data_IF_135807701722
#
_entry.id   IF_135807701722
#
_cell.length_a   1.000
_cell.length_b   1.000
_cell.length_c   1.000
_cell.angle_alpha   90.00
_cell.angle_beta   90.00
_cell.angle_gamma   90.00
#
_symmetry.space_group_name_H-M   'P 1'
#
loop_
_entity.id
_entity.type
_entity.pdbx_description
1 polymer ?
#
# COMPACT_ATOMS: atom_id res chain seq x y z
N UNK A 1 -8.18 22.20 24.20
CA UNK A 1 -7.54 24.08 23.98
C UNK A 1 -7.21 23.56 22.43
N UNK A 2 -7.18 23.21 21.21
CA UNK A 2 -6.77 22.90 19.96
C UNK A 2 -8.05 22.82 19.00
N UNK A 3 -9.15 22.83 19.60
CA UNK A 3 -10.31 22.70 18.47
C UNK A 3 -11.06 23.63 17.78
N UNK A 4 -10.60 24.95 17.91
CA UNK A 4 -11.11 26.06 17.60
C UNK A 4 -10.56 27.29 16.71
N UNK A 5 -10.02 26.53 15.89
CA UNK A 5 -8.66 27.74 14.66
C UNK A 5 -8.66 27.11 13.31
N UNK A 6 -10.17 26.45 12.89
CA UNK A 6 -10.13 26.32 11.58
C UNK A 6 -11.68 26.23 10.80
N UNK A 7 -12.06 26.94 11.82
CA UNK A 7 -13.32 28.30 11.07
C UNK A 7 -12.28 28.92 9.69
N UNK A 8 -12.10 28.91 8.62
CA UNK A 8 -11.50 29.39 7.68
C UNK A 8 -13.34 29.81 7.04
N UNK A 9 -13.44 31.03 6.88
CA UNK A 9 -14.44 31.51 6.01
C UNK A 9 -14.30 31.15 4.36
N UNK A 10 -15.55 29.85 4.03
CA UNK A 10 -16.12 29.66 2.95
C UNK A 10 -16.93 31.35 2.46
N UNK A 11 -16.03 31.71 1.51
CA UNK A 11 -16.20 32.73 0.89
C UNK A 11 -17.17 32.29 -0.32
N UNK A 12 -18.45 32.55 0.25
CA UNK A 12 -19.63 32.36 -0.48
C UNK A 12 -19.70 32.91 -2.14
N UNK A 13 -19.23 32.84 -3.22
CA UNK A 13 -19.49 32.73 -4.23
C UNK A 13 -20.23 31.68 -5.56
N UNK A 14 -21.74 32.31 -5.49
CA UNK A 14 -22.61 32.04 -6.80
C UNK A 14 -21.62 31.09 -8.09
N UNK A 15 -21.87 29.89 -8.63
CA UNK A 15 -23.21 29.54 -9.08
C UNK A 15 -23.45 28.43 -9.07
N UNK A 16 -23.61 27.45 -8.09
CA UNK A 16 -23.66 26.47 -8.56
C UNK A 16 -25.27 25.55 -8.08
N UNK A 17 -26.00 25.22 -9.07
CA UNK A 17 -27.59 24.98 -9.20
C UNK A 17 -27.71 23.76 -8.15
N UNK A 18 -28.77 23.75 -7.30
CA UNK A 18 -29.08 22.67 -6.28
C UNK A 18 -28.89 22.06 -7.02
N UNK A 19 -29.17 21.49 -8.51
CA UNK A 19 -29.13 20.06 -9.33
C UNK A 19 -27.52 19.98 -9.34
N UNK A 20 -26.81 20.86 -10.01
CA UNK A 20 -25.55 20.37 -10.24
C UNK A 20 -24.15 20.01 -8.78
N UNK A 21 -24.91 20.39 -7.61
CA UNK A 21 -24.61 19.82 -6.51
C UNK A 21 -24.83 18.44 -6.51
N UNK A 22 -26.59 18.09 -6.44
CA UNK A 22 -27.39 16.68 -6.46
C UNK A 22 -26.74 15.73 -7.69
N UNK A 23 -26.17 16.16 -9.33
CA UNK A 23 -25.55 15.55 -10.17
C UNK A 23 -24.20 15.10 -9.36
N UNK A 24 -22.86 16.11 -9.10
CA UNK A 24 -21.88 15.95 -8.66
C UNK A 24 -21.87 14.70 -7.32
N UNK A 25 -23.10 15.11 -6.63
CA UNK A 25 -23.06 14.06 -5.06
C UNK A 25 -23.36 12.59 -5.60
N UNK A 26 -24.45 12.29 -6.69
CA UNK A 26 -24.84 11.09 -7.81
C UNK A 26 -23.58 10.64 -8.17
N UNK A 27 -22.13 10.90 -8.73
CA UNK A 27 -21.62 10.89 -9.17
C UNK A 27 -20.28 10.82 -8.20
N UNK A 28 -19.70 11.33 -7.43
CA UNK A 28 -19.08 10.64 -6.28
C UNK A 28 -19.57 9.29 -5.43
N UNK A 29 -20.81 9.39 -5.14
CA UNK A 29 -21.70 8.21 -4.54
C UNK A 29 -20.96 7.04 -5.94
N UNK A 30 -21.36 6.71 -7.10
CA UNK A 30 -20.79 5.98 -8.00
C UNK A 30 -19.51 5.47 -7.65
N UNK A 31 -18.41 6.82 -7.87
CA UNK A 31 -16.88 6.83 -7.47
C UNK A 31 -16.85 5.80 -6.58
N UNK A 32 -17.28 6.12 -5.27
CA UNK A 32 -17.35 5.36 -4.09
C UNK A 32 -17.77 3.94 -4.07
N UNK A 33 -18.67 3.30 -5.04
CA UNK A 33 -19.22 2.26 -5.23
C UNK A 33 -18.15 1.59 -5.99
N UNK A 34 -17.33 2.42 -7.22
CA UNK A 34 -16.73 1.38 -7.79
C UNK A 34 -15.13 1.32 -6.75
N UNK A 35 -14.67 2.43 -6.30
CA UNK A 35 -13.84 2.01 -5.33
C UNK A 35 -13.78 0.85 -3.87
N UNK A 36 -15.09 0.96 -3.78
CA UNK A 36 -15.00 0.29 -2.63
C UNK A 36 -15.31 -1.46 -3.32
N UNK A 37 -15.58 -1.28 -4.44
CA UNK A 37 -15.61 -2.57 -5.41
C UNK A 37 -14.53 -3.33 -5.31
N UNK A 38 -13.04 -2.16 -5.91
CA UNK A 38 -12.02 -2.60 -6.44
C UNK A 38 -11.20 -3.17 -4.80
N UNK A 39 -11.29 -1.95 -3.54
CA UNK A 39 -11.01 -2.26 -2.35
C UNK A 39 -11.37 -3.59 -2.43
N UNK A 40 -13.13 -4.18 -2.13
CA UNK A 40 -13.17 -5.59 -1.67
C UNK A 40 -12.52 -6.36 -2.56
N UNK A 41 -12.42 -6.54 -4.30
CA UNK A 41 -11.52 -7.19 -5.21
C UNK A 41 -10.42 -7.69 -4.53
N UNK A 42 -9.42 -6.62 -4.17
CA UNK A 42 -8.23 -6.77 -3.72
C UNK A 42 -7.76 -7.33 -2.58
N UNK A 43 -8.98 -6.95 -1.50
CA UNK A 43 -8.96 -7.68 -0.28
C UNK A 43 -8.96 -9.03 -0.81
N UNK A 44 -9.81 -9.64 -1.17
CA UNK A 44 -10.32 -10.98 -1.30
C UNK A 44 -8.96 -11.76 -2.17
N UNK A 45 -8.31 -10.95 -2.91
CA UNK A 45 -7.18 -11.35 -3.95
C UNK A 45 -6.04 -11.43 -2.94
N UNK A 46 -5.80 -10.84 -1.94
CA UNK A 46 -4.62 -10.31 -0.56
C UNK A 46 -4.68 -11.86 -0.18
N UNK A 47 -6.00 -11.94 0.82
CA UNK A 47 -6.47 -13.48 1.65
C UNK A 47 -5.84 -14.46 0.86
N UNK A 48 -6.75 -14.45 -0.42
CA UNK A 48 -6.18 -15.97 -1.39
C UNK A 48 -4.85 -15.92 -1.76
N UNK A 49 -3.62 -14.87 -1.72
CA UNK A 49 -2.66 -15.23 -1.85
C UNK A 49 -1.96 -15.61 -0.38
N UNK A 50 -2.17 -15.35 0.75
CA UNK A 50 -1.46 -15.07 2.01
C UNK A 50 -1.47 -16.30 2.58
N UNK A 51 -3.25 -16.74 2.29
CA UNK A 51 -3.57 -18.31 2.43
C UNK A 51 -2.39 -19.34 1.47
N UNK A 52 -2.09 -18.55 0.21
CA UNK A 52 -1.27 -19.77 -0.85
C UNK A 52 -0.03 -19.49 0.19
N UNK A 53 0.86 -18.53 0.09
CA UNK A 53 1.53 -18.34 1.01
C UNK A 53 1.79 -19.33 2.21
N UNK A 54 1.03 -18.49 3.16
CA UNK A 54 1.03 -19.91 4.34
C UNK A 54 0.87 -21.39 4.55
N UNK A 55 0.42 -21.81 2.76
CA UNK A 55 0.61 -23.09 2.60
C UNK A 55 2.09 -23.75 2.39
N UNK A 56 2.71 -23.30 1.82
CA UNK A 56 4.15 -23.32 1.30
C UNK A 56 4.71 -23.29 2.58
N UNK A 57 4.49 -22.04 3.09
CA UNK A 57 5.85 -22.04 4.60
C UNK A 57 5.44 -23.48 5.55
N UNK A 58 3.51 -23.97 5.67
CA UNK A 58 3.61 -24.96 5.90
C UNK A 58 4.06 -26.34 5.75
N UNK A 59 4.43 -26.84 3.76
CA UNK A 59 5.03 -27.31 3.39
C UNK A 59 6.63 -26.99 3.71
N UNK A 60 7.36 -25.85 3.41
CA UNK A 60 8.24 -26.06 3.93
C UNK A 60 8.93 -26.53 5.62
N UNK A 61 8.19 -26.09 6.40
CA UNK A 61 8.00 -27.08 7.76
C UNK A 61 8.00 -28.09 7.46
N UNK A 62 7.09 -28.94 7.20
CA UNK A 62 6.73 -30.79 7.02
C UNK A 62 8.14 -31.07 6.08
N UNK A 63 8.66 -30.64 5.05
CA UNK A 63 9.54 -30.90 4.74
C UNK A 63 11.23 -30.65 5.47
N UNK A 64 11.41 -29.84 5.79
CA UNK A 64 12.43 -29.43 6.49
C UNK A 64 12.48 -30.17 8.26
N UNK A 65 11.08 -30.73 8.63
CA UNK A 65 10.96 -31.59 10.04
C UNK A 65 12.28 -31.10 11.02
N UNK A 66 13.11 -31.75 11.76
CA UNK A 66 13.77 -30.96 12.79
C UNK A 66 14.81 -29.90 12.69
N UNK A 67 14.82 -29.19 11.52
CA UNK A 67 15.33 -28.07 11.27
C UNK A 67 14.23 -27.05 10.76
N UNK A 68 12.94 -27.36 11.29
CA UNK A 68 12.15 -26.15 10.87
C UNK A 68 12.26 -25.04 11.79
N UNK A 69 11.82 -24.07 10.16
CA UNK A 69 11.88 -22.73 10.41
C UNK A 69 11.12 -22.37 11.64
N UNK A 70 11.50 -21.93 12.38
CA UNK A 70 9.97 -21.20 13.78
C UNK A 70 11.35 -19.79 13.85
N UNK A 71 10.28 -19.25 14.80
CA UNK A 71 10.75 -18.06 15.33
C UNK A 71 11.74 -18.10 16.09
N UNK A 72 12.45 -19.56 16.90
CA UNK A 72 13.39 -20.04 17.76
C UNK A 72 14.32 -20.14 17.08
N UNK A 73 14.18 -20.08 15.69
CA UNK A 73 16.02 -20.17 15.12
C UNK A 73 15.84 -18.51 14.10
N UNK A 74 15.22 -17.65 14.16
CA UNK A 74 15.76 -16.51 13.94
C UNK A 74 16.53 -15.21 15.39
N UNK A 75 17.81 -15.92 15.21
CA UNK A 75 18.68 -14.84 16.35
C UNK A 75 17.63 -13.77 16.60
N UNK A 76 18.36 -13.64 18.37
CA UNK A 76 17.95 -12.22 18.72
C UNK A 76 18.20 -10.73 17.54
N UNK A 77 17.71 -9.58 18.01
CA UNK A 77 17.93 -8.52 17.58
C UNK A 77 19.70 -8.06 16.97
N UNK A 78 20.22 -8.59 17.85
CA UNK A 78 21.64 -8.90 18.28
C UNK A 78 22.16 -9.52 16.93
N UNK A 79 21.52 -10.30 16.25
CA UNK A 79 22.06 -11.31 15.15
C UNK A 79 21.99 -10.14 13.59
N UNK A 80 21.84 -8.68 13.52
CA UNK A 80 22.17 -8.16 12.03
C UNK A 80 20.95 -8.96 11.30
N UNK A 81 20.02 -10.10 11.77
CA UNK A 81 18.91 -10.63 10.59
C UNK A 81 17.67 -10.00 10.25
N UNK A 82 18.47 -8.66 9.23
CA UNK A 82 16.96 -7.96 9.08
C UNK A 82 16.60 -7.84 7.70
N UNK A 83 15.75 -8.21 7.44
CA UNK A 83 15.03 -8.00 5.98
C UNK A 83 13.82 -6.92 5.99
N UNK A 84 14.22 -6.05 5.04
CA UNK A 84 13.74 -5.14 4.73
C UNK A 84 12.86 -4.85 3.33
N UNK A 85 11.65 -4.34 2.81
CA UNK A 85 11.38 -4.10 1.75
C UNK A 85 10.72 -2.24 1.93
N UNK A 86 11.72 -1.23 0.93
CA UNK A 86 11.36 -0.07 0.74
C UNK A 86 9.60 0.26 0.15
N UNK A 87 9.63 1.31 0.86
CA UNK A 87 7.95 1.47 0.67
C UNK A 87 8.55 3.70 0.34
N UNK A 88 7.79 3.70 -0.92
CA UNK A 88 7.83 5.50 -1.13
C UNK A 88 6.16 5.60 -0.87
N UNK A 89 5.63 7.05 -0.52
CA UNK A 89 4.54 6.86 -0.58
C UNK A 89 4.55 8.33 -1.24
N UNK A 90 3.66 8.46 -2.10
CA UNK A 90 3.44 10.28 -3.22
C UNK A 90 1.99 11.07 -2.73
N UNK A 91 2.10 12.34 -1.90
CA UNK A 91 0.85 12.82 -1.77
C UNK A 91 0.43 13.27 -2.78
N UNK A 92 -1.41 13.11 -2.90
CA UNK A 92 -2.02 13.81 -4.13
C UNK A 92 -3.40 14.34 -3.48
N UNK A 93 -3.94 15.05 -4.35
CA UNK A 93 -4.72 16.17 -3.74
C UNK A 93 -5.93 16.32 -4.91
N UNK A 94 -6.99 16.36 -3.98
CA UNK A 94 -8.48 16.37 -4.87
C UNK A 94 -9.30 17.74 -4.45
N UNK A 95 -9.15 18.71 -5.26
CA UNK A 95 -10.08 19.74 -5.14
C UNK A 95 -11.77 19.90 -4.72
N UNK A 96 -12.44 20.44 -4.07
CA UNK A 96 -13.42 20.28 -3.79
C UNK A 96 -14.02 21.70 -3.99
N UNK A 97 -14.67 21.67 -5.23
CA UNK A 97 -15.12 23.55 -5.92
C UNK A 97 -13.51 24.20 -6.19
N UNK A 98 -13.65 25.44 -5.69
CA UNK A 98 -12.55 26.66 -5.86
C UNK A 98 -11.20 26.45 -4.96
N UNK A 99 -11.32 26.10 -3.72
CA UNK A 99 -11.08 26.34 -2.62
C UNK A 99 -10.29 25.15 -1.21
N UNK A 100 -11.17 24.65 -1.19
CA UNK A 100 -10.75 23.06 -0.26
C UNK A 100 -10.16 22.01 -1.07
N UNK A 101 -9.30 21.61 -0.58
CA UNK A 101 -8.16 20.77 -1.01
C UNK A 101 -8.14 19.44 0.21
N UNK A 102 -8.58 18.02 -0.86
CA UNK A 102 -8.22 16.95 0.28
C UNK A 102 -7.20 16.11 0.05
N UNK A 103 -6.30 15.59 0.98
CA UNK A 103 -4.87 15.04 0.51
C UNK A 103 -5.46 13.36 0.60
N UNK A 104 -4.81 12.61 0.04
CA UNK A 104 -4.48 11.29 0.08
C UNK A 104 -3.49 10.83 -0.74
N UNK A 105 -3.11 9.59 -0.39
CA UNK A 105 -1.72 8.90 -0.25
C UNK A 105 -1.89 8.14 -1.07
N UNK A 106 -0.76 7.88 -1.98
CA UNK A 106 -0.04 7.06 -3.25
C UNK A 106 1.26 6.30 -2.78
N UNK A 107 0.39 4.81 -2.42
CA UNK A 107 1.78 3.74 -1.36
C UNK A 107 2.42 3.04 -2.85
N UNK A 108 3.87 3.06 -2.78
CA UNK A 108 4.64 2.22 -3.61
C UNK A 108 5.47 1.31 -2.88
N UNK A 109 5.45 0.15 -3.27
CA UNK A 109 6.65 -0.42 -2.71
C UNK A 109 7.28 -1.25 -3.81
N UNK A 110 8.71 -0.86 -3.30
CA UNK A 110 9.98 -1.20 -4.56
C UNK A 110 10.65 -3.10 -3.76
N UNK A 111 9.89 -3.58 -4.33
CA UNK A 111 10.95 -5.00 -4.07
C UNK A 111 12.46 -4.72 -3.76
N UNK A 112 13.20 -5.15 -2.86
CA UNK A 112 14.33 -5.50 -2.65
C UNK A 112 14.90 -5.97 -3.94
N UNK A 113 15.77 -5.68 -4.57
CA UNK A 113 16.50 -5.97 -5.79
C UNK A 113 16.90 -7.45 -5.79
N UNK A 114 15.99 -7.95 -7.14
CA UNK A 114 16.28 -9.41 -7.38
C UNK A 114 18.49 -9.60 -7.27
N UNK A 115 18.20 -9.99 -6.33
CA UNK A 115 19.72 -11.06 -6.35
C UNK A 115 19.46 -12.24 -6.96
N UNK A 116 20.79 -11.78 -8.41
CA UNK A 116 21.13 -12.76 -9.60
C UNK A 116 20.87 -13.95 -8.82
N UNK A 117 19.61 -15.09 -8.86
CA UNK A 117 19.98 -16.28 -9.25
C UNK A 117 20.89 -16.22 -10.54
N UNK A 118 21.34 -17.30 -10.80
CA UNK A 118 22.11 -17.36 -12.02
C UNK A 118 21.83 -18.50 -12.72
N UNK A 119 20.25 -17.85 -13.44
CA UNK A 119 20.23 -18.27 -14.76
C UNK A 119 19.05 -17.45 -15.67
N UNK A 120 19.85 -17.24 -16.69
CA UNK A 120 19.02 -16.71 -17.76
C UNK A 120 18.11 -15.58 -17.71
N UNK A 121 18.47 -14.60 -18.54
CA UNK A 121 17.82 -13.64 -19.23
C UNK A 121 16.60 -12.48 -19.32
N UNK A 122 17.33 -11.51 -19.30
CA UNK A 122 16.80 -10.20 -20.40
C UNK A 122 16.28 -9.29 -20.23
N UNK A 123 16.61 -7.68 -20.26
CA UNK A 123 16.18 -6.46 -20.61
C UNK A 123 16.24 -5.80 -18.89
N UNK A 124 16.70 -5.02 -18.38
CA UNK A 124 16.49 -3.31 -17.67
C UNK A 124 17.59 -2.65 -17.40
N UNK A 125 17.41 -1.39 -18.59
CA UNK A 125 18.01 -0.02 -18.42
C UNK A 125 17.62 0.84 -17.96
N UNK A 126 16.44 0.66 -17.46
CA UNK A 126 15.74 1.90 -16.92
C UNK A 126 15.53 1.80 -15.63
N UNK A 127 15.73 0.80 -14.74
CA UNK A 127 15.18 0.94 -13.11
C UNK A 127 16.61 1.63 -11.77
N UNK A 128 17.70 1.22 -13.02
CA UNK A 128 19.25 1.45 -11.78
C UNK A 128 18.72 3.35 -11.60
N UNK A 129 18.43 3.68 -12.44
CA UNK A 129 18.81 5.49 -12.37
C UNK A 129 18.22 6.12 -11.38
N UNK A 130 17.15 5.37 -11.10
CA UNK A 130 16.01 5.65 -9.95
C UNK A 130 16.17 5.47 -8.29
N UNK A 131 17.22 4.11 -8.49
CA UNK A 131 17.48 3.85 -7.07
C UNK A 131 19.09 4.70 -6.54
N UNK A 132 19.85 5.02 -7.35
CA UNK A 132 20.97 6.37 -7.06
C UNK A 132 20.77 7.21 -6.19
N UNK A 133 19.54 7.75 -6.49
CA UNK A 133 18.98 9.14 -5.58
C UNK A 133 18.71 9.45 -4.35
N UNK A 134 17.86 7.85 -3.36
CA UNK A 134 18.24 7.93 -2.56
C UNK A 134 19.27 7.33 -1.59
N UNK A 135 19.45 8.46 -0.88
CA UNK A 135 20.74 8.57 0.42
C UNK A 135 20.38 7.00 1.10
N UNK A 136 20.64 5.67 0.71
CA UNK A 136 20.53 4.38 1.96
C UNK A 136 21.76 4.27 2.98
N UNK A 137 21.51 4.58 3.73
CA UNK A 137 22.42 4.24 5.25
C UNK A 137 23.29 2.79 4.51
N UNK A 138 24.73 2.73 4.78
CA UNK A 138 25.92 2.01 4.22
C UNK A 138 25.72 0.51 5.03
N UNK A 139 24.87 0.88 6.13
CA UNK A 139 24.70 -0.52 7.08
C UNK A 139 23.64 -1.63 6.52
N UNK A 140 22.46 -1.21 5.95
CA UNK A 140 21.89 -1.81 5.28
C UNK A 140 22.07 -2.77 3.70
N UNK A 141 22.91 -2.15 3.31
CA UNK A 141 23.54 -3.21 2.01
C UNK A 141 24.50 -4.44 2.13
N UNK A 142 24.48 -4.68 3.34
CA UNK A 142 24.39 -5.77 3.50
C UNK A 142 24.11 -7.11 3.70
N UNK A 143 22.99 -7.00 2.51
CA UNK A 143 22.20 -7.92 2.45
C UNK A 143 22.41 -9.48 2.13
N UNK A 144 22.65 -10.04 2.66
CA UNK A 144 22.86 -11.54 3.04
C UNK A 144 20.92 -11.90 2.62
N UNK A 145 21.06 -12.57 1.39
CA UNK A 145 19.48 -13.11 0.75
C UNK A 145 19.03 -13.89 2.00
N UNK A 146 18.22 -13.34 2.64
CA UNK A 146 16.95 -13.80 3.50
C UNK A 146 16.69 -15.36 3.74
N UNK A 147 16.84 -15.93 2.64
CA UNK A 147 16.61 -17.20 2.56
C UNK A 147 18.08 -18.13 3.00
N UNK A 148 19.23 -17.33 3.21
CA UNK A 148 20.36 -17.98 3.68
C UNK A 148 20.39 -18.20 4.99
N UNK A 149 19.72 -17.70 5.23
CA UNK A 149 19.68 -17.25 7.23
C UNK A 149 18.77 -18.95 7.41
N UNK A 150 18.68 -19.74 6.58
CA UNK A 150 17.88 -21.12 6.93
C UNK A 150 19.04 -21.97 6.08
N UNK A 151 20.05 -21.70 5.93
CA UNK A 151 21.24 -22.57 5.53
C UNK A 151 21.48 -22.87 4.05
N UNK A 152 22.30 -23.44 3.58
CA UNK A 152 22.20 -23.58 1.71
C UNK A 152 21.39 -24.57 1.04
N UNK A 153 20.51 -25.27 1.88
CA UNK A 153 19.22 -25.76 0.86
C UNK A 153 18.19 -25.65 1.33
N UNK A 154 17.64 -24.59 0.63
CA UNK A 154 16.24 -24.09 0.89
C UNK A 154 15.40 -24.33 0.09
N UNK A 155 14.14 -24.92 0.53
CA UNK A 155 13.40 -25.95 -0.04
C UNK A 155 12.52 -24.94 -1.08
N UNK A 156 11.75 -25.58 -2.21
CA UNK A 156 11.43 -24.83 -3.11
C UNK A 156 10.24 -23.69 -2.39
N UNK A 157 9.81 -25.10 -1.93
CA UNK A 157 8.06 -24.26 -0.93
C UNK A 157 8.71 -22.76 -0.12
N UNK A 158 9.88 -22.58 0.25
CA UNK A 158 9.74 -21.81 1.21
C UNK A 158 10.54 -20.35 0.30
N UNK A 159 11.38 -20.52 -0.88
CA UNK A 159 11.11 -19.85 -1.82
C UNK A 159 10.17 -19.09 -2.43
N UNK A 160 9.44 -20.73 -2.67
CA UNK A 160 7.86 -19.88 -3.61
C UNK A 160 7.04 -18.60 -2.49
N UNK A 161 7.27 -19.52 -1.43
CA UNK A 161 6.76 -18.19 -0.18
C UNK A 161 7.02 -17.27 0.00
N UNK A 162 8.05 -17.35 -0.25
CA UNK A 162 8.69 -15.54 -0.04
C UNK A 162 8.32 -14.99 -1.00
N UNK A 163 8.45 -15.64 -2.76
CA UNK A 163 7.92 -14.81 -3.67
C UNK A 163 6.23 -14.76 -3.84
N UNK A 164 5.55 -15.55 -3.01
CA UNK A 164 4.31 -14.97 -2.79
C UNK A 164 3.91 -13.82 -1.45
N UNK A 165 4.84 -13.99 -0.35
CA UNK A 165 4.41 -12.90 0.52
C UNK A 165 5.03 -11.61 -0.34
N UNK A 166 6.03 -11.50 -0.89
CA UNK A 166 7.01 -10.70 -1.47
C UNK A 166 5.67 -9.45 -2.94
N UNK A 167 4.68 -10.22 -3.61
CA UNK A 167 3.74 -10.29 -4.29
C UNK A 167 2.21 -9.58 -3.28
N UNK A 168 2.16 -10.03 -2.31
CA UNK A 168 0.85 -9.41 -1.21
C UNK A 168 1.66 -7.72 -0.87
N UNK A 169 2.78 -8.02 -0.48
CA UNK A 169 3.03 -6.56 0.19
C UNK A 169 2.90 -5.52 -1.34
N UNK A 170 3.61 -5.93 -2.25
CA UNK A 170 2.91 -4.88 -3.31
C UNK A 170 1.36 -4.73 -3.62
N UNK A 171 0.39 -5.91 -3.58
CA UNK A 171 -0.94 -5.77 -3.37
C UNK A 171 -1.41 -5.09 -2.40
N UNK A 172 -0.65 -5.31 -1.24
CA UNK A 172 -1.30 -4.28 0.01
C UNK A 172 -1.09 -2.42 0.16
N UNK A 173 0.21 -2.45 -1.08
CA UNK A 173 0.50 -0.89 -0.92
C UNK A 173 -0.40 -0.32 -1.90
N UNK A 174 -0.85 -1.10 -2.97
CA UNK A 174 -1.79 -0.87 -4.20
C UNK A 174 -3.26 -0.79 -3.31
N UNK A 175 -3.43 -1.93 -2.80
CA UNK A 175 -4.88 -1.62 -1.99
C UNK A 175 -5.09 -0.34 -1.03
N UNK A 176 -3.88 -0.03 0.01
CA UNK A 176 -3.86 0.96 0.86
C UNK A 176 -3.81 2.53 -0.14
N UNK A 177 -3.19 2.39 -0.99
CA UNK A 177 -3.77 3.67 -2.10
C UNK A 177 -5.23 4.15 -2.63
N UNK A 178 -5.42 2.87 -2.96
CA UNK A 178 -7.25 2.70 -3.49
C UNK A 178 -8.18 2.79 -2.06
N UNK A 179 -7.54 2.72 -0.78
CA UNK A 179 -8.11 2.58 0.46
C UNK A 179 -7.92 4.50 0.95
N UNK A 180 -7.39 5.02 0.61
CA UNK A 180 -7.05 6.46 0.61
C UNK A 180 -7.39 7.43 -0.02
N UNK A 181 -7.62 6.58 -1.64
CA UNK A 181 -8.23 7.55 -2.41
C UNK A 181 -10.00 6.91 -1.65
N UNK A 182 -10.37 6.25 -1.28
CA UNK A 182 -11.92 6.16 -1.44
C UNK A 182 -12.32 6.60 -0.30
N UNK A 183 -11.33 6.93 1.21
CA UNK A 183 -11.41 7.80 1.86
C UNK A 183 -11.46 9.27 1.82
N UNK A 184 -11.07 9.62 0.93
CA UNK A 184 -11.00 11.32 0.25
C UNK A 184 -12.58 11.29 -0.36
N UNK A 185 -12.94 10.27 -1.27
CA UNK A 185 -14.11 10.34 -1.76
C UNK A 185 -15.35 10.37 -1.06
N UNK A 186 -15.16 9.89 0.19
CA UNK A 186 -16.22 9.94 1.23
C UNK A 186 -16.27 11.08 1.82
N UNK A 187 -14.92 11.80 2.06
CA UNK A 187 -14.89 12.89 2.83
C UNK A 187 -15.68 14.07 1.72
N UNK A 188 -15.08 13.66 1.04
CA UNK A 188 -15.69 14.69 0.03
C UNK A 188 -17.28 14.93 -0.19
N UNK A 189 -18.16 13.45 -0.15
CA UNK A 189 -19.07 13.23 -0.11
C UNK A 189 -19.54 14.25 1.58
N UNK A 190 -18.94 13.93 2.42
CA UNK A 190 -19.46 14.42 3.80
C UNK A 190 -19.39 15.81 3.86
N UNK A 191 -18.48 16.44 3.21
CA UNK A 191 -18.84 18.07 3.16
C UNK A 191 -19.36 18.45 2.18
N UNK A 192 -19.66 17.93 1.63
CA UNK A 192 -20.88 18.08 0.32
C UNK A 192 -22.63 18.48 0.85
N UNK A 193 -22.54 17.55 1.61
CA UNK A 193 -23.84 16.85 2.25
C UNK A 193 -24.06 18.31 3.22
N UNK A 194 -22.95 18.24 4.17
CA UNK A 194 -22.71 19.53 5.07
C UNK A 194 -23.15 20.88 4.36
N UNK A 195 -22.41 21.23 3.46
CA UNK A 195 -23.17 22.25 2.68
C UNK A 195 -24.29 22.34 2.34
N UNK A 196 -25.13 21.62 1.57
CA UNK A 196 -25.88 21.46 0.99
C UNK A 196 -27.53 21.53 2.53
N UNK A 197 -26.79 20.75 3.55
CA UNK A 197 -27.95 20.59 4.84
C UNK A 197 -27.64 22.63 5.28
N UNK A 198 -26.74 23.40 5.39
CA UNK A 198 -26.40 24.46 5.73
C UNK A 198 -27.32 25.62 4.60
N UNK A 199 -27.71 24.81 3.34
CA UNK A 199 -28.14 25.82 2.32
C UNK A 199 -29.59 25.64 2.56
N UNK A 200 -30.23 24.69 3.21
CA UNK A 200 -31.66 24.10 3.37
C UNK A 200 -31.99 25.15 4.53
N UNK A 201 -31.39 25.32 5.30
CA UNK A 201 -31.48 26.34 7.00
C UNK A 201 -31.76 27.69 6.65
N UNK A 202 -31.11 28.09 5.47
CA UNK A 202 -31.08 29.68 5.22
C UNK A 202 -32.55 30.06 4.35
#
# INVERSE_FOLDING_TARGET
MLWEMSASHIEESQDVTSQDLDEKLDLLSLQCLFLMNQVISMKVDIERRMKEGTGMLAKARYVMGGSSVSTLQIPSEEAGMTASTLSSFEESERMIGKSLRLKYYNFRVFPSAKVKDDTEDEVKDGIEQKLSNLQLDPRQSQASNPLRWFGVLVPNSLREAQKIFGGVLLLCAECSSIESELEAVIREIDILNQVKSNRQQK
#
